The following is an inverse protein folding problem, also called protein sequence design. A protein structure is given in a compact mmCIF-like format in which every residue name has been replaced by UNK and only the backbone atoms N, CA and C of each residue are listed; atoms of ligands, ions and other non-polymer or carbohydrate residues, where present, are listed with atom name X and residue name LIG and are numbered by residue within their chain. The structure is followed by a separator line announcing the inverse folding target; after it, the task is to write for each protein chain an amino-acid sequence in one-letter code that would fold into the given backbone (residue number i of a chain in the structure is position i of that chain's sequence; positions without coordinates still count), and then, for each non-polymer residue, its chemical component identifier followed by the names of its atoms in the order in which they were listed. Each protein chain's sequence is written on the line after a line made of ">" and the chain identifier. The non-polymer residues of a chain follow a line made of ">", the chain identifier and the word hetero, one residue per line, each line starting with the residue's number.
data_IF_338022362477
#
_entry.id   IF_338022362477
#
_cell.length_a   1.000
_cell.length_b   1.000
_cell.length_c   1.000
_cell.angle_alpha   90.00
_cell.angle_beta   90.00
_cell.angle_gamma   90.00
#
_symmetry.space_group_name_H-M   'P 1'
#
loop_
_entity.id
_entity.type
_entity.pdbx_description
1 polymer ?
#
# COMPACT_ATOMS: atom_id res chain seq x y z
N UNK A 1 -21.45 -2.27 -20.20
CA UNK A 1 -20.32 -2.20 -18.95
C UNK A 1 -20.91 -1.37 -17.95
N UNK A 2 -21.29 -1.46 -16.67
CA UNK A 2 -21.64 -0.86 -15.64
C UNK A 2 -20.78 -0.13 -15.09
N UNK A 3 -21.18 1.57 -14.43
CA UNK A 3 -20.46 2.28 -13.79
C UNK A 3 -19.64 1.36 -12.55
N UNK A 4 -20.27 0.62 -11.74
CA UNK A 4 -19.63 -0.32 -10.79
C UNK A 4 -19.15 -1.09 -11.87
N UNK A 5 -19.23 -2.24 -12.61
CA UNK A 5 -18.02 -2.81 -13.09
C UNK A 5 -16.75 -2.11 -13.85
N UNK A 6 -16.65 -0.51 -13.58
CA UNK A 6 -15.49 -0.33 -14.26
C UNK A 6 -14.86 0.37 -12.62
N UNK A 7 -15.80 0.42 -11.88
CA UNK A 7 -15.22 0.30 -10.36
C UNK A 7 -14.25 -0.58 -9.88
N UNK A 8 -15.53 -2.04 -9.47
CA UNK A 8 -14.67 -2.78 -8.99
C UNK A 8 -13.24 -3.37 -10.08
N UNK A 9 -13.35 -3.43 -11.56
CA UNK A 9 -12.02 -3.49 -11.89
C UNK A 9 -11.01 -2.47 -11.56
N UNK A 10 -11.19 -1.54 -11.54
CA UNK A 10 -9.94 -0.59 -10.82
C UNK A 10 -9.66 -0.76 -9.29
N UNK A 11 -10.83 -1.27 -8.27
CA UNK A 11 -10.44 -1.53 -7.09
C UNK A 11 -10.01 -3.12 -7.11
N UNK A 12 -10.43 -3.60 -8.17
CA UNK A 12 -9.30 -5.15 -7.75
C UNK A 12 -7.78 -4.90 -8.24
N UNK A 13 -7.55 -4.15 -9.41
CA UNK A 13 -6.01 -3.83 -9.89
C UNK A 13 -5.67 -3.14 -8.65
N UNK A 14 -6.39 -2.20 -8.01
CA UNK A 14 -5.56 -1.70 -6.37
C UNK A 14 -5.29 -2.83 -5.48
N UNK A 15 -5.82 -3.84 -5.76
CA UNK A 15 -5.85 -5.13 -4.78
C UNK A 15 -6.72 -4.57 -3.77
N UNK A 16 -7.50 -4.29 -4.06
CA UNK A 16 -9.03 -4.14 -2.72
C UNK A 16 -10.37 -4.86 -2.96
N UNK A 17 -9.76 -6.16 -3.39
CA UNK A 17 -10.80 -7.35 -3.20
C UNK A 17 -11.81 -7.26 -3.01
N UNK A 18 -11.08 -6.78 -1.24
CA UNK A 18 -12.14 -7.19 0.07
C UNK A 18 -13.45 -5.92 -0.45
N UNK A 19 -13.06 -4.76 -0.78
CA UNK A 19 -13.45 -3.63 -0.94
C UNK A 19 -14.45 -3.84 -1.98
N UNK A 20 -14.48 -4.22 -3.63
CA UNK A 20 -15.19 -4.79 -4.19
C UNK A 20 -16.58 -5.68 -3.78
N UNK A 21 -15.85 -6.66 -3.08
CA UNK A 21 -17.29 -7.99 -2.51
C UNK A 21 -18.41 -7.11 -1.44
N UNK A 22 -17.62 -6.35 -0.35
CA UNK A 22 -18.32 -5.40 0.90
C UNK A 22 -19.75 -4.48 -0.56
N UNK A 23 -18.77 -3.91 -1.45
CA UNK A 23 -19.92 -3.01 -2.36
C UNK A 23 -21.05 -3.76 -2.93
N UNK A 24 -20.46 -4.78 -3.38
CA UNK A 24 -21.17 -6.18 -4.00
C UNK A 24 -22.68 -6.59 -2.97
N UNK A 25 -22.15 -6.62 -1.86
CA UNK A 25 -23.21 -7.02 -0.95
C UNK A 25 -24.33 -6.48 -0.58
N UNK A 26 -23.61 -5.03 -0.17
CA UNK A 26 -24.29 -4.25 0.00
C UNK A 26 -25.60 -3.46 -0.93
N UNK A 27 -25.44 -4.45 -2.12
CA UNK A 27 -25.78 -3.88 -3.25
C UNK A 27 -26.13 -2.62 -3.91
N UNK A 28 -24.84 -1.85 -3.58
CA UNK A 28 -24.19 -0.49 -4.69
C UNK A 28 -25.20 -0.13 -6.00
N UNK A 29 -25.53 0.51 -6.37
CA UNK A 29 -25.97 0.92 -7.71
C UNK A 29 -25.16 1.70 -8.02
N UNK A 30 -25.01 1.76 -9.69
CA UNK A 30 -24.10 2.75 -10.24
C UNK A 30 -24.53 4.16 -10.19
N UNK A 31 -26.00 4.51 -9.74
CA UNK A 31 -26.52 5.92 -9.79
C UNK A 31 -26.51 6.28 -8.66
N UNK A 32 -25.82 5.22 -7.28
CA UNK A 32 -25.35 6.21 -5.91
C UNK A 32 -23.95 6.42 -5.66
N UNK A 33 -23.06 6.26 -6.86
CA UNK A 33 -21.75 6.37 -6.50
C UNK A 33 -21.57 7.61 -6.35
N UNK A 34 -21.81 8.21 -6.63
CA UNK A 34 -21.40 9.81 -7.22
C UNK A 34 -21.42 10.44 -5.47
N UNK A 35 -22.84 9.64 -4.96
CA UNK A 35 -23.17 10.66 -3.35
C UNK A 35 -22.46 9.38 -2.45
N UNK A 36 -21.52 8.22 -2.46
CA UNK A 36 -21.30 7.70 -1.72
C UNK A 36 -20.31 8.86 -0.59
N UNK A 37 -20.52 8.83 0.55
CA UNK A 37 -19.49 9.49 1.39
C UNK A 37 -18.37 8.54 2.34
N UNK A 38 -17.09 9.50 2.54
CA UNK A 38 -16.34 8.59 3.27
C UNK A 38 -17.09 7.93 4.62
N UNK A 39 -17.76 8.41 5.55
CA UNK A 39 -18.81 7.52 6.60
C UNK A 39 -20.10 6.66 6.18
N UNK A 40 -20.52 6.85 4.36
CA UNK A 40 -21.23 5.71 4.53
C UNK A 40 -20.17 4.39 4.24
N UNK A 41 -18.96 4.72 3.30
CA UNK A 41 -18.27 3.17 2.89
C UNK A 41 -17.74 2.95 4.68
N UNK A 42 -17.28 3.59 5.33
CA UNK A 42 -17.59 3.31 6.84
C UNK A 42 -18.34 2.11 7.54
N UNK A 43 -19.76 2.94 7.59
CA UNK A 43 -20.42 1.71 7.74
C UNK A 43 -21.08 0.67 7.30
N UNK A 44 -20.43 0.75 5.69
CA UNK A 44 -21.09 -0.33 5.06
C UNK A 44 -19.48 -1.24 5.31
N UNK A 45 -18.82 -1.19 6.18
CA UNK A 45 -17.41 -1.76 6.38
C UNK A 45 -16.33 -1.94 6.42
N UNK A 46 -15.75 -0.75 5.57
CA UNK A 46 -14.80 -0.28 5.11
C UNK A 46 -13.65 0.25 5.89
N UNK A 47 -12.94 -0.11 7.12
CA UNK A 47 -12.23 0.42 8.45
C UNK A 47 -11.26 0.88 8.07
N UNK A 48 -10.20 0.84 6.86
CA UNK A 48 -9.10 1.55 6.99
C UNK A 48 -9.28 2.82 5.86
N UNK A 49 -9.24 4.09 6.93
CA UNK A 49 -9.17 5.13 6.21
C UNK A 49 -8.16 5.52 4.94
N UNK A 50 -7.66 4.88 4.99
CA UNK A 50 -6.44 5.34 3.66
C UNK A 50 -7.28 4.62 2.50
N UNK A 51 -7.78 3.31 2.77
CA UNK A 51 -8.73 2.77 1.80
C UNK A 51 -10.18 3.69 1.14
N UNK A 52 -10.82 3.66 2.25
CA UNK A 52 -11.94 4.79 1.60
C UNK A 52 -11.68 5.85 0.86
N UNK A 53 -10.74 6.51 1.16
CA UNK A 53 -10.00 7.82 0.51
C UNK A 53 -9.51 7.72 -1.21
N UNK A 54 -8.41 6.24 -1.31
CA UNK A 54 -8.88 5.66 -2.33
C UNK A 54 -9.91 5.06 -2.78
N UNK A 55 -11.14 4.50 -2.35
CA UNK A 55 -11.91 4.69 -3.00
C UNK A 55 -13.05 5.70 -3.90
N UNK A 56 -13.03 7.04 -3.15
CA UNK A 56 -13.31 8.11 -3.20
C UNK A 56 -12.81 8.68 -4.43
N UNK A 57 -11.46 8.36 -4.35
CA UNK A 57 -11.20 9.34 -5.29
C UNK A 57 -11.13 8.42 -6.93
N UNK A 58 -11.33 7.13 -6.57
CA UNK A 58 -11.09 6.20 -7.72
C UNK A 58 -13.06 6.28 -8.49
N UNK A 59 -14.25 6.57 -7.15
CA UNK A 59 -15.10 7.04 -7.88
C UNK A 59 -15.50 8.24 -8.71
N UNK A 60 -14.59 8.88 -8.00
CA UNK A 60 -14.50 10.87 -8.45
C UNK A 60 -13.90 10.86 -10.34
N UNK A 61 -13.35 9.55 -10.21
CA UNK A 61 -12.30 9.11 -11.79
C UNK A 61 -12.85 8.50 -12.52
N UNK A 62 -14.01 8.25 -12.43
CA UNK A 62 -15.36 7.17 -13.32
C UNK A 62 -15.78 8.14 -14.54
N UNK A 63 -15.87 7.42 -15.81
CA UNK A 63 -16.45 8.56 -16.72
C UNK A 63 -17.80 8.71 -16.51
N UNK A 64 -17.64 10.28 -16.54
CA UNK A 64 -19.51 10.32 -16.28
C UNK A 64 -19.95 10.55 -17.90
N UNK A 65 -20.92 9.88 -17.94
CA UNK A 65 -21.83 9.81 -19.32
C UNK A 65 -22.29 11.48 -19.54
N UNK A 66 -21.67 12.40 -20.22
CA UNK A 66 -22.53 13.32 -20.25
C UNK A 66 -23.43 12.65 -21.63
N UNK A 67 -24.76 13.04 -20.50
CA UNK A 67 -26.20 13.03 -21.72
C UNK A 67 -25.79 14.04 -22.09
N UNK A 68 -26.29 14.02 -23.44
CA UNK A 68 -26.48 15.22 -24.59
C UNK A 68 -27.72 15.45 -24.14
N UNK A 69 -28.37 16.69 -24.02
CA UNK A 69 -29.09 16.98 -23.75
C UNK A 69 -29.86 17.36 -25.52
N UNK A 70 -30.70 16.19 -25.63
CA UNK A 70 -31.22 16.24 -26.97
C UNK A 70 -32.19 18.26 -26.57
N UNK A 71 -31.89 19.40 -26.81
CA UNK A 71 -32.84 20.20 -27.03
C UNK A 71 -33.84 20.02 -28.06
N UNK A 72 -34.73 19.37 -27.69
CA UNK A 72 -36.17 20.18 -28.57
C UNK A 72 -36.25 21.56 -29.29
N UNK A 73 -35.52 21.27 -30.40
CA UNK A 73 -36.16 22.80 -31.15
C UNK A 73 -37.90 23.35 -31.14
N UNK A 74 -38.45 24.27 -29.79
CA UNK A 74 -39.84 24.52 -29.87
C UNK A 74 -39.37 26.10 -30.38
N UNK A 75 -39.41 26.01 -32.02
CA UNK A 75 -39.40 27.27 -32.76
C UNK A 75 -40.45 28.69 -31.95
N UNK A 76 -39.39 29.78 -31.98
CA UNK A 76 -39.72 30.86 -30.78
C UNK A 76 -40.57 31.99 -31.84
N UNK A 77 -41.59 31.89 -31.50
CA UNK A 77 -42.42 33.24 -32.48
C UNK A 77 -42.32 34.41 -31.98
N UNK A 78 -41.43 35.57 -32.80
CA UNK A 78 -41.26 36.69 -32.49
C UNK A 78 -42.39 37.15 -32.20
N UNK A 79 -41.96 38.04 -30.57
CA UNK A 79 -42.42 39.42 -30.10
C UNK A 79 -41.36 40.46 -30.07
N UNK A 80 -41.02 41.38 -31.49
CA UNK A 80 -41.02 42.78 -30.36
C UNK A 80 -41.50 43.97 -29.49
N UNK A 81 -40.51 44.31 -28.56
CA UNK A 81 -40.62 45.72 -28.12
C UNK A 81 -39.75 46.29 -27.60
N UNK A 82 -39.01 47.32 -27.77
CA UNK A 82 -37.93 48.11 -27.53
C UNK A 82 -38.24 48.65 -26.79
N UNK A 83 -37.32 49.08 -25.58
CA UNK A 83 -37.11 50.93 -25.43
C UNK A 83 -35.73 50.98 -23.95
N UNK A 84 -35.15 52.02 -24.30
CA UNK A 84 -34.42 53.09 -23.11
C UNK A 84 -33.35 52.27 -22.57
N UNK A 85 -32.03 52.87 -23.10
CA UNK A 85 -31.00 53.91 -22.36
C UNK A 85 -31.45 54.51 -21.35
N UNK A 86 -30.55 53.89 -20.19
CA UNK A 86 -29.77 55.02 -19.63
C UNK A 86 -28.30 54.59 -18.94
N UNK A 87 -27.42 55.60 -19.33
CA UNK A 87 -26.13 55.41 -18.99
C UNK A 87 -26.22 55.56 -17.12
N UNK A 88 -25.15 55.44 -16.47
CA UNK A 88 -24.51 55.42 -15.61
C UNK A 88 -23.05 55.71 -15.65
N UNK A 89 -22.20 56.42 -15.47
CA UNK A 89 -20.72 56.49 -15.27
C UNK A 89 -20.06 56.32 -14.05
N UNK A 90 -19.28 56.42 -13.17
CA UNK A 90 -18.94 56.80 -11.76
C UNK A 90 -18.62 55.66 -10.86
N UNK A 91 -17.09 55.59 -11.08
CA UNK A 91 -16.04 56.23 -10.49
C UNK A 91 -16.11 55.57 -9.01
N UNK A 92 -14.50 56.23 -8.62
CA UNK A 92 -14.03 55.72 -7.52
C UNK A 92 -13.86 54.38 -6.95
N UNK A 93 -12.21 53.90 -6.39
CA UNK A 93 -11.39 54.34 -5.93
C UNK A 93 -11.30 53.87 -4.58
N UNK A 94 -9.70 53.43 -3.80
CA UNK A 94 -9.26 52.56 -2.21
C UNK A 94 -9.38 51.62 -2.26
N UNK A 95 -8.19 51.26 -2.49
CA UNK A 95 -6.51 51.55 -1.69
C UNK A 95 -7.10 50.86 0.10
N UNK A 96 -6.05 49.74 0.11
CA UNK A 96 -5.85 49.47 1.50
C UNK A 96 -5.31 48.04 1.44
N UNK A 97 -4.11 47.76 1.47
CA UNK A 97 -3.14 47.28 2.75
C UNK A 97 -3.08 45.92 3.21
N UNK A 98 -2.82 45.51 3.16
CA UNK A 98 -1.81 44.40 4.57
C UNK A 98 -2.56 44.24 5.29
N UNK A 99 -2.19 43.09 5.65
CA UNK A 99 -2.25 42.26 7.36
C UNK A 99 -1.50 41.32 6.93
N UNK A 100 -0.03 40.95 7.35
CA UNK A 100 0.92 39.93 7.83
C UNK A 100 -0.11 39.77 9.03
N UNK A 101 0.06 38.43 9.94
CA UNK A 101 -0.20 37.27 11.28
C UNK A 101 0.86 36.44 10.89
N UNK A 102 2.03 37.05 11.23
CA UNK A 102 3.07 35.14 11.85
C UNK A 102 2.16 35.21 12.98
N UNK A 103 2.13 33.58 13.40
CA UNK A 103 2.07 33.19 14.02
C UNK A 103 2.81 32.07 14.39
N UNK A 104 3.84 32.52 14.64
CA UNK A 104 5.05 31.79 16.01
C UNK A 104 4.40 30.85 16.98
N UNK A 105 4.59 29.58 17.22
CA UNK A 105 4.35 29.17 18.54
C UNK A 105 5.09 28.22 18.98
N UNK A 106 5.64 28.51 19.98
CA UNK A 106 7.02 28.20 20.63
C UNK A 106 6.41 26.51 21.42
N UNK A 107 7.56 26.09 21.36
CA UNK A 107 7.57 24.89 22.37
C UNK A 107 7.76 25.67 23.90
N UNK A 108 7.30 24.12 25.02
CA UNK A 108 7.23 24.36 26.78
C UNK A 108 5.90 23.80 26.92
N UNK A 109 6.01 22.65 27.92
CA UNK A 109 7.47 22.15 28.75
C UNK A 109 6.42 21.43 29.50
N UNK A 110 7.32 19.77 29.82
CA UNK A 110 7.20 19.06 31.09
C UNK A 110 5.71 18.49 31.94
N UNK A 111 6.43 16.93 31.74
CA UNK A 111 5.95 16.59 33.69
C UNK A 111 4.65 15.67 33.75
N UNK A 112 4.56 14.84 33.75
CA UNK A 112 5.20 13.72 34.70
C UNK A 112 4.04 12.48 34.77
N UNK A 113 4.56 11.06 34.60
CA UNK A 113 3.31 10.32 35.46
C UNK A 113 4.33 8.94 35.63
N UNK A 114 4.89 8.61 36.99
CA UNK A 114 5.55 7.21 37.09
C UNK A 114 5.30 6.18 37.06
N UNK A 115 5.77 5.09 37.51
CA UNK A 115 5.04 3.74 38.12
C UNK A 115 4.52 3.07 37.73
N UNK A 116 4.59 1.65 37.35
CA UNK A 116 4.40 0.61 37.96
C UNK A 116 5.48 -0.72 37.36
N UNK A 117 6.29 -1.00 38.19
CA UNK A 117 7.10 -1.82 38.48
C UNK A 117 6.44 -3.64 38.20
N UNK A 118 6.36 -4.64 37.69
CA UNK A 118 6.41 -5.72 38.08
C UNK A 118 6.73 -6.80 37.10
N UNK A 119 7.06 -8.12 37.32
CA UNK A 119 8.83 -8.65 37.61
C UNK A 119 8.79 -9.55 36.54
N UNK A 120 10.76 -9.81 36.58
CA UNK A 120 11.19 -10.32 35.35
C UNK A 120 11.07 -12.20 36.22
N UNK A 121 10.37 -13.31 35.05
CA UNK A 121 10.41 -14.54 35.54
C UNK A 121 11.66 -14.99 34.28
N UNK A 122 12.88 -15.58 34.96
CA UNK A 122 14.50 -16.20 34.83
C UNK A 122 13.85 -17.71 34.02
N UNK A 123 14.00 -18.11 33.13
CA UNK A 123 13.80 -19.21 32.95
C UNK A 123 14.75 -19.55 31.88
N UNK A 124 15.95 -20.12 31.39
CA UNK A 124 16.71 -21.32 31.85
C UNK A 124 16.58 -21.85 30.87
N UNK A 125 18.25 -21.86 30.30
CA UNK A 125 19.01 -22.53 29.34
C UNK A 125 19.01 -24.02 29.03
N UNK A 126 18.65 -24.30 28.02
CA UNK A 126 18.91 -25.87 27.72
C UNK A 126 19.30 -26.17 26.32
N UNK A 127 20.24 -26.30 26.08
CA UNK A 127 20.95 -26.84 25.14
C UNK A 127 20.74 -28.38 25.07
N UNK A 128 20.49 -28.83 23.84
CA UNK A 128 20.47 -30.32 23.36
C UNK A 128 20.77 -30.03 21.77
N UNK A 129 21.96 -30.41 21.92
CA UNK A 129 22.62 -31.22 20.90
C UNK A 129 21.92 -32.67 20.50
N UNK A 130 21.28 -32.94 19.34
CA UNK A 130 21.37 -34.53 19.03
C UNK A 130 21.86 -34.41 18.02
N UNK A 131 22.95 -35.41 17.68
CA UNK A 131 24.29 -35.86 17.25
C UNK A 131 23.18 -37.18 16.76
N UNK A 132 23.01 -37.99 15.36
CA UNK A 132 22.10 -39.10 15.31
C UNK A 132 23.83 -39.45 13.77
N UNK A 133 24.66 -39.58 13.92
CA UNK A 133 25.26 -40.67 13.00
C UNK A 133 24.25 -41.85 12.92
N UNK A 134 23.96 -42.63 11.76
CA UNK A 134 24.07 -43.60 11.63
C UNK A 134 23.72 -44.61 9.89
N UNK A 135 24.79 -45.15 9.68
CA UNK A 135 24.75 -46.04 8.45
C UNK A 135 23.91 -45.98 7.26
N UNK A 136 24.50 -45.85 6.44
CA UNK A 136 24.12 -46.80 4.67
C UNK A 136 23.62 -47.93 4.75
N UNK A 137 22.52 -48.31 4.18
CA UNK A 137 22.67 -49.41 3.16
C UNK A 137 22.43 -49.39 1.68
N UNK A 138 22.93 -49.79 0.82
CA UNK A 138 22.93 -50.00 -0.32
C UNK A 138 22.20 -51.60 -1.12
N UNK A 139 21.87 -51.21 -2.44
CA UNK A 139 21.51 -52.67 -2.87
C UNK A 139 20.10 -52.45 -3.43
N UNK A 140 19.52 -52.60 -4.61
CA UNK A 140 19.90 -53.45 -5.52
C UNK A 140 18.82 -53.06 -6.62
N UNK A 141 20.05 -53.49 -7.66
CA UNK A 141 19.70 -52.81 -9.47
C UNK A 141 18.10 -53.99 -10.29
N UNK A 142 17.82 -53.35 -10.73
CA UNK A 142 17.18 -54.00 -11.99
C UNK A 142 16.65 -52.76 -13.20
N UNK A 143 17.42 -53.77 -14.54
CA UNK A 143 17.51 -52.88 -15.64
C UNK A 143 16.06 -52.80 -16.41
N UNK A 144 15.62 -52.26 -17.23
CA UNK A 144 14.52 -52.25 -18.29
C UNK A 144 13.32 -51.61 -18.23
N UNK A 145 13.06 -50.50 -18.55
CA UNK A 145 12.34 -50.05 -19.72
C UNK A 145 12.56 -48.21 -20.61
N UNK A 146 12.63 -48.60 -21.74
CA UNK A 146 12.15 -46.77 -22.40
C UNK A 146 10.71 -47.14 -22.58
N UNK A 147 10.54 -46.03 -21.60
CA UNK A 147 9.26 -45.37 -22.17
C UNK A 147 9.62 -43.65 -20.98
N UNK A 148 9.65 -42.47 -21.98
CA UNK A 148 9.08 -41.24 -21.75
C UNK A 148 7.95 -40.75 -21.31
N UNK A 149 8.01 -41.17 -19.89
CA UNK A 149 6.98 -40.51 -18.84
C UNK A 149 7.58 -39.54 -18.03
N UNK A 150 7.02 -38.03 -18.33
CA UNK A 150 7.31 -37.05 -17.71
C UNK A 150 7.07 -37.14 -16.48
N UNK A 151 8.47 -36.98 -15.91
CA UNK A 151 8.45 -37.09 -14.02
C UNK A 151 8.17 -35.43 -13.82
N UNK A 152 6.93 -35.21 -13.63
CA UNK A 152 5.92 -34.69 -12.99
C UNK A 152 6.05 -34.38 -11.55
N UNK A 153 7.08 -34.01 -11.22
CA UNK A 153 7.30 -33.81 -9.69
C UNK A 153 7.14 -32.23 -9.24
N UNK A 154 6.20 -32.24 -10.11
CA UNK A 154 5.38 -30.55 -9.67
C UNK A 154 5.04 -30.84 -8.66
N UNK A 155 5.06 -31.26 -6.81
CA UNK A 155 4.10 -30.71 -6.30
C UNK A 155 5.20 -30.89 -5.04
N UNK A 156 6.48 -30.27 -4.63
CA UNK A 156 7.18 -30.02 -3.60
C UNK A 156 7.82 -28.20 -4.07
N UNK A 157 7.68 -27.88 -5.59
CA UNK A 157 8.39 -26.75 -6.04
C UNK A 157 7.96 -25.40 -5.12
N UNK A 158 6.75 -25.45 -5.25
CA UNK A 158 5.68 -24.45 -4.65
C UNK A 158 6.16 -23.02 -3.26
N UNK A 159 7.19 -24.21 -2.72
CA UNK A 159 7.33 -23.83 -1.16
C UNK A 159 8.57 -23.08 -1.05
N UNK A 160 9.60 -23.62 -1.98
CA UNK A 160 10.87 -23.01 -1.88
C UNK A 160 11.56 -21.65 -2.65
N UNK A 161 12.23 -20.94 -1.75
CA UNK A 161 12.88 -19.55 -1.94
C UNK A 161 13.98 -20.21 -3.41
N UNK A 162 13.50 -19.36 -4.78
CA UNK A 162 14.61 -19.45 -5.67
C UNK A 162 16.62 -19.37 -5.33
N UNK A 163 16.85 -19.89 -5.50
CA UNK A 163 18.14 -19.93 -5.40
C UNK A 163 19.15 -19.38 -6.69
N UNK A 164 19.53 -18.21 -7.17
CA UNK A 164 19.93 -17.17 -6.04
C UNK A 164 18.54 -16.33 -5.68
N UNK A 165 18.82 -15.99 -4.28
CA UNK A 165 17.27 -15.32 -3.80
C UNK A 165 17.42 -13.75 -5.12
N UNK A 166 16.29 -13.48 -5.76
CA UNK A 166 16.32 -12.80 -6.60
C UNK A 166 16.14 -11.04 -5.88
N UNK A 167 16.75 -9.90 -6.14
CA UNK A 167 16.08 -8.67 -5.78
C UNK A 167 14.69 -7.99 -6.42
N UNK A 168 13.82 -7.37 -6.00
CA UNK A 168 12.51 -6.77 -6.45
C UNK A 168 13.15 -5.36 -7.33
N UNK A 169 13.00 -5.09 -8.51
CA UNK A 169 12.92 -3.85 -9.46
C UNK A 169 12.51 -2.59 -8.50
N UNK A 170 13.13 -2.20 -7.38
CA UNK A 170 13.30 -1.08 -6.87
C UNK A 170 12.69 0.24 -7.30
N UNK A 171 11.99 0.57 -7.15
CA UNK A 171 11.72 2.27 -7.60
C UNK A 171 12.72 3.54 -7.60
N UNK A 172 12.60 4.36 -8.24
CA UNK A 172 13.23 4.95 -9.08
C UNK A 172 14.02 6.44 -8.03
N UNK A 173 12.97 6.39 -6.57
CA UNK A 173 13.16 6.76 -5.46
C UNK A 173 14.51 6.07 -4.74
N UNK A 174 14.08 4.82 -4.66
CA UNK A 174 14.94 4.11 -3.50
C UNK A 174 16.39 4.16 -4.57
N UNK A 175 16.77 3.69 -5.67
CA UNK A 175 17.36 3.46 -6.72
C UNK A 175 18.14 5.51 -6.22
N UNK A 176 17.43 6.45 -6.49
CA UNK A 176 18.33 7.89 -5.82
C UNK A 176 18.45 7.22 -4.39
N UNK A 177 17.81 6.97 -3.29
CA UNK A 177 18.22 7.22 -2.19
C UNK A 177 19.32 6.20 -1.66
N UNK A 178 19.49 5.18 -2.75
CA UNK A 178 20.76 4.31 -2.49
C UNK A 178 22.04 5.40 -2.96
N UNK A 179 22.12 5.85 -4.31
CA UNK A 179 23.03 6.42 -4.83
C UNK A 179 23.62 7.78 -4.04
N UNK A 180 22.25 8.20 -3.32
CA UNK A 180 22.37 9.79 -2.60
C UNK A 180 23.67 9.07 -0.91
N UNK A 181 23.01 8.13 -0.41
CA UNK A 181 23.60 7.30 0.74
C UNK A 181 22.67 7.40 1.69
N UNK A 182 21.29 8.15 1.43
CA UNK A 182 20.40 8.38 2.39
C UNK A 182 19.33 7.36 2.14
N UNK A 183 19.85 6.20 2.34
CA UNK A 183 19.04 4.58 2.46
C UNK A 183 18.01 4.66 3.49
N UNK A 184 18.62 5.44 4.89
CA UNK A 184 17.61 5.12 6.06
C UNK A 184 16.54 6.13 5.52
N UNK A 185 16.39 7.03 5.21
CA UNK A 185 15.25 7.91 4.94
C UNK A 185 13.87 7.36 4.32
N UNK A 186 14.57 6.18 3.11
CA UNK A 186 13.08 5.53 2.38
C UNK A 186 13.42 3.98 2.84
N UNK A 187 13.61 3.73 4.28
CA UNK A 187 13.87 2.53 5.13
C UNK A 187 12.08 1.73 4.58
N UNK A 188 11.20 2.25 4.53
CA UNK A 188 9.90 1.58 5.01
C UNK A 188 8.95 1.46 3.34
N UNK A 189 10.20 2.29 2.52
CA UNK A 189 9.22 1.98 1.29
C UNK A 189 10.38 1.11 0.46
N UNK A 190 11.33 0.47 0.94
CA UNK A 190 12.06 -0.88 0.69
C UNK A 190 11.59 -1.79 1.92
N UNK A 191 11.58 -1.76 2.52
CA UNK A 191 10.74 -2.68 3.26
C UNK A 191 8.87 -3.20 2.63
N UNK A 192 8.63 -2.67 2.02
CA UNK A 192 7.63 -2.31 1.07
C UNK A 192 7.44 -3.04 0.00
N UNK A 193 8.19 -2.57 -0.66
CA UNK A 193 8.69 -3.24 -2.34
C UNK A 193 9.05 -4.35 -1.75
N UNK A 194 10.15 -4.65 -0.87
CA UNK A 194 10.56 -6.15 -0.64
C UNK A 194 9.55 -6.92 -0.37
N UNK A 195 8.43 -6.62 0.68
CA UNK A 195 7.12 -7.60 0.77
C UNK A 195 6.40 -7.93 0.02
N UNK A 196 6.41 -6.52 -0.93
CA UNK A 196 5.48 -7.20 -2.14
C UNK A 196 5.60 -7.94 -3.07
N UNK A 197 6.83 -8.20 -3.18
CA UNK A 197 7.96 -8.69 -4.04
C UNK A 197 7.71 -10.05 -3.65
N UNK A 198 7.97 -10.28 -2.83
CA UNK A 198 8.57 -11.81 -2.06
C UNK A 198 7.11 -12.57 -1.58
N UNK A 199 6.42 -11.56 -1.36
CA UNK A 199 4.80 -12.46 -1.40
C UNK A 199 4.07 -12.58 -2.16
N UNK A 200 4.48 -12.38 -3.79
CA UNK A 200 4.47 -12.70 -4.77
C UNK A 200 5.08 -14.07 -4.97
N UNK A 201 6.17 -14.06 -4.84
CA UNK A 201 7.31 -15.03 -5.16
C UNK A 201 6.94 -16.12 -4.17
N UNK A 202 6.83 -16.16 -3.28
CA UNK A 202 6.46 -16.90 -2.08
C UNK A 202 5.23 -17.05 -1.00
N UNK A 203 4.32 -17.67 -1.00
CA UNK A 203 3.07 -17.46 -0.18
C UNK A 203 3.36 -18.05 0.88
N UNK A 204 4.19 -18.48 1.21
CA UNK A 204 5.24 -18.72 2.94
C UNK A 204 6.06 -18.11 3.37
N UNK A 205 5.95 -16.44 3.07
CA UNK A 205 7.44 -15.81 3.25
C UNK A 205 7.69 -16.06 4.76
N UNK A 206 6.80 -16.49 5.83
CA UNK A 206 7.50 -16.04 7.31
C UNK A 206 8.61 -17.56 7.17
N UNK A 207 8.25 -18.56 6.46
CA UNK A 207 9.94 -19.59 6.56
C UNK A 207 11.12 -19.59 5.86
N UNK A 208 10.98 -18.29 5.03
CA UNK A 208 11.88 -17.55 4.53
C UNK A 208 12.39 -15.88 5.21
N UNK A 209 12.55 -15.59 6.23
CA UNK A 209 12.23 -14.29 6.64
C UNK A 209 13.68 -14.22 6.43
N UNK A 210 14.51 -15.46 6.95
CA UNK A 210 16.02 -15.17 7.88
C UNK A 210 16.60 -15.01 6.49
N UNK A 211 16.68 -15.87 5.13
CA UNK A 211 17.10 -16.02 4.00
C UNK A 211 17.25 -14.23 3.46
N UNK A 212 16.08 -14.35 3.30
CA UNK A 212 15.46 -12.86 2.60
C UNK A 212 15.90 -11.27 3.71
N UNK A 213 15.86 -11.51 4.40
CA UNK A 213 16.63 -10.05 5.24
C UNK A 213 17.86 -10.04 5.27
N UNK A 214 18.87 -11.38 5.32
CA UNK A 214 20.03 -11.63 5.09
C UNK A 214 20.89 -11.30 3.72
N UNK A 215 19.58 -10.99 2.19
CA UNK A 215 19.66 -10.65 1.23
C UNK A 215 19.26 -9.26 1.09
N UNK A 216 18.50 -8.93 1.45
CA UNK A 216 18.20 -7.19 1.93
C UNK A 216 19.09 -6.41 2.56
N UNK A 217 19.78 -7.00 3.74
CA UNK A 217 21.03 -6.58 4.25
C UNK A 217 22.05 -6.47 3.33
N UNK A 218 22.73 -7.30 2.66
CA UNK A 218 23.89 -7.35 1.61
C UNK A 218 22.97 -6.33 0.42
N UNK A 219 22.67 -5.92 0.04
CA UNK A 219 21.96 -4.89 -0.95
C UNK A 219 22.13 -3.51 -0.02
N UNK A 220 21.68 -3.73 1.14
CA UNK A 220 21.29 -1.76 1.86
C UNK A 220 21.76 -2.59 3.46
N UNK A 221 23.52 -2.45 3.54
CA UNK A 221 24.21 -2.37 4.73
C UNK A 221 23.58 -1.39 5.98
N UNK A 222 23.23 -0.36 5.95
CA UNK A 222 22.79 0.76 6.42
C UNK A 222 21.28 0.09 7.11
N UNK A 223 20.51 -0.61 6.46
CA UNK A 223 19.32 -1.03 7.28
C UNK A 223 19.37 -2.00 8.43
N UNK A 224 21.17 -2.31 8.64
CA UNK A 224 21.13 -3.70 9.70
C UNK A 224 21.49 -2.36 10.85
N UNK A 225 20.92 -2.53 11.66
CA UNK A 225 20.47 -1.81 13.11
C UNK A 225 21.96 -2.08 13.55
N UNK A 226 22.38 -0.94 14.31
CA UNK A 226 23.74 -0.69 15.03
C UNK A 226 23.54 -1.25 16.39
N UNK A 227 23.97 -2.60 17.00
CA UNK A 227 23.95 -2.94 18.07
C UNK A 227 23.90 -2.08 18.94
N UNK A 228 23.15 -0.92 19.72
CA UNK A 228 24.11 -0.26 20.34
C UNK A 228 23.79 -0.96 21.83
N UNK A 229 24.97 -2.06 22.12
CA UNK A 229 24.95 -2.24 23.76
C UNK A 229 24.71 -1.32 24.23
N UNK A 230 23.99 -0.57 24.90
CA UNK A 230 24.45 0.15 26.46
C UNK A 230 25.26 -0.70 27.16
N UNK A 231 26.43 -0.27 27.59
CA UNK A 231 27.35 -0.51 28.48
C UNK A 231 29.09 -0.67 28.09
N UNK A 232 29.49 -0.45 27.17
CA UNK A 232 30.36 -0.55 26.92
C UNK A 232 31.16 1.02 26.23
N UNK A 233 31.21 2.01 27.15
CA UNK A 233 31.93 2.99 27.36
C UNK A 233 32.86 2.53 28.53
N UNK A 234 33.68 1.94 29.07
CA UNK A 234 34.81 2.19 29.58
C UNK A 234 36.37 3.15 29.37
N UNK A 235 36.00 3.87 29.76
CA UNK A 235 37.25 5.18 29.72
C UNK A 235 38.29 4.07 30.34
#
# INVERSE_FOLDING_TARGET
>A
MSLFDILAFKLCQCGLYETVRILKEEEIESDVLDMITENMLFKIGVKPLGVRLRVLKLISQLPREIKLEVQENVPTEVIDVPTSSMRFEEESSGHTDQLRQDMIFETSTEQGKQISEVPETHVGAMNRYISHDEASMSSSSCENDESLMININSHSLVNELPSPIPYPNFSMFVLRAEKEGSVLSVRSHIIRECAVFYLALVPNLSKHYSPICRRIIQRFPQLMDKVFVPGKHRF
#
